data_IF_894701599866
#
_entry.id   IF_894701599866
#
_cell.length_a   1.000
_cell.length_b   1.000
_cell.length_c   1.000
_cell.angle_alpha   90.00
_cell.angle_beta   90.00
_cell.angle_gamma   90.00
#
_symmetry.space_group_name_H-M   'P 1'
#
loop_
_entity.id
_entity.type
_entity.pdbx_description
1 polymer ?
#
# COMPACT_ATOMS: atom_id res chain seq x y z
N UNK A 1 33.32 -12.63 -7.10
CA UNK A 1 32.95 -11.73 -8.29
C UNK A 1 31.92 -11.62 -9.00
N UNK A 2 30.78 -12.81 -9.15
CA UNK A 2 30.18 -12.89 -10.35
C UNK A 2 29.01 -12.28 -10.08
N UNK A 3 28.57 -11.92 -8.82
CA UNK A 3 27.24 -11.88 -8.05
C UNK A 3 26.65 -10.60 -8.24
N UNK A 4 27.29 -9.66 -8.11
CA UNK A 4 27.37 -8.30 -7.99
C UNK A 4 27.14 -7.46 -9.52
N UNK A 5 27.40 -8.17 -10.45
CA UNK A 5 27.35 -8.35 -11.92
C UNK A 5 25.75 -8.18 -12.38
N UNK A 6 25.20 -9.22 -12.38
CA UNK A 6 23.64 -9.65 -12.19
C UNK A 6 22.69 -8.53 -11.69
N UNK A 7 23.13 -7.78 -10.13
CA UNK A 7 22.37 -6.69 -9.98
C UNK A 7 22.55 -5.55 -10.48
N UNK A 8 23.72 -5.38 -10.82
CA UNK A 8 24.05 -4.31 -11.99
C UNK A 8 23.08 -4.31 -13.28
N UNK A 9 23.47 -5.35 -14.30
CA UNK A 9 22.78 -5.40 -14.96
C UNK A 9 21.03 -5.29 -15.19
N UNK A 10 20.65 -5.62 -13.79
CA UNK A 10 19.62 -5.55 -13.94
C UNK A 10 18.92 -4.23 -13.62
N UNK A 11 19.92 -3.37 -12.53
CA UNK A 11 19.58 -2.12 -12.47
C UNK A 11 19.90 -0.87 -13.18
N UNK A 12 20.72 -1.35 -14.46
CA UNK A 12 21.07 -0.62 -15.85
C UNK A 12 19.97 -1.07 -16.52
N UNK A 13 19.73 -2.20 -16.93
CA UNK A 13 18.39 -2.71 -17.94
C UNK A 13 17.05 -1.81 -17.50
N UNK A 14 16.49 -1.80 -16.30
CA UNK A 14 15.63 -1.41 -15.58
C UNK A 14 15.51 0.10 -14.90
N UNK A 15 16.51 0.80 -15.22
CA UNK A 15 16.77 2.29 -15.02
C UNK A 15 15.65 3.04 -15.74
N UNK A 16 14.98 2.77 -16.49
CA UNK A 16 13.58 3.50 -16.87
C UNK A 16 12.52 3.15 -15.52
N UNK A 17 12.48 2.40 -14.64
CA UNK A 17 11.16 1.77 -14.08
C UNK A 17 11.42 2.06 -12.80
N UNK A 18 10.87 2.02 -12.46
CA UNK A 18 10.32 2.05 -10.12
C UNK A 18 10.92 0.51 -9.90
N UNK A 19 12.48 0.40 -10.09
CA UNK A 19 12.50 -0.79 -9.63
C UNK A 19 12.42 -1.35 -8.13
N UNK A 20 11.85 -2.25 -7.75
CA UNK A 20 11.73 -2.37 -6.31
C UNK A 20 12.69 -3.76 -6.14
N UNK A 21 13.27 -3.44 -4.65
CA UNK A 21 14.30 -4.83 -4.20
C UNK A 21 14.14 -4.56 -2.56
N UNK A 22 14.22 -5.63 -2.67
CA UNK A 22 13.47 -6.06 -1.53
C UNK A 22 15.17 -5.96 -0.84
N UNK A 23 15.74 -5.13 0.27
CA UNK A 23 16.49 -4.66 0.77
C UNK A 23 17.54 -5.96 1.37
N UNK A 24 18.51 -6.56 0.17
CA UNK A 24 19.38 -7.18 0.48
C UNK A 24 20.45 -6.48 -0.60
N UNK A 25 21.93 -6.32 -0.17
CA UNK A 25 22.96 -5.85 -0.64
C UNK A 25 23.79 -6.48 -1.45
N UNK A 26 23.55 -7.83 -0.85
CA UNK A 26 24.47 -9.39 -1.03
C UNK A 26 23.70 -10.65 -2.13
N UNK A 27 23.27 -10.27 -3.04
CA UNK A 27 22.79 -11.04 -3.80
C UNK A 27 23.71 -12.35 -4.52
N UNK A 28 23.91 -13.56 -3.81
CA UNK A 28 24.94 -14.76 -3.46
C UNK A 28 23.55 -15.33 -4.75
N UNK A 29 23.79 -15.78 -5.93
CA UNK A 29 22.86 -16.16 -6.65
C UNK A 29 23.18 -17.94 -6.57
N UNK A 30 21.91 -18.62 -6.47
CA UNK A 30 21.56 -19.97 -5.89
C UNK A 30 21.62 -20.40 -7.17
N UNK A 31 21.90 -21.77 -8.09
CA UNK A 31 22.16 -22.25 -8.40
C UNK A 31 20.92 -22.88 -9.67
N UNK A 32 19.88 -23.07 -8.20
CA UNK A 32 18.70 -23.75 -8.24
C UNK A 32 17.47 -22.72 -8.76
N UNK A 33 17.50 -21.28 -8.83
CA UNK A 33 16.81 -20.66 -8.41
C UNK A 33 17.10 -19.36 -9.73
N UNK A 34 16.17 -19.33 -11.04
CA UNK A 34 16.08 -18.35 -11.92
C UNK A 34 15.29 -16.78 -11.22
N UNK A 35 16.18 -15.54 -11.85
CA UNK A 35 15.25 -14.36 -11.62
C UNK A 35 15.08 -14.03 -12.93
N UNK A 36 13.24 -13.75 -12.70
CA UNK A 36 13.08 -12.52 -13.60
C UNK A 36 12.06 -11.41 -13.40
N UNK A 37 12.50 -10.90 -14.05
CA UNK A 37 12.21 -9.56 -13.33
C UNK A 37 10.93 -8.87 -14.82
N UNK A 38 9.54 -8.63 -13.84
CA UNK A 38 7.80 -8.63 -14.29
C UNK A 38 7.95 -6.97 -14.23
N UNK A 39 7.03 -6.15 -14.98
CA UNK A 39 7.31 -5.09 -14.92
C UNK A 39 5.76 -5.14 -15.11
N UNK A 40 5.23 -4.43 -13.75
CA UNK A 40 3.96 -3.89 -13.71
C UNK A 40 3.59 -2.41 -13.97
N UNK A 41 2.71 -2.28 -14.92
CA UNK A 41 2.17 -0.80 -15.50
C UNK A 41 0.97 -0.13 -14.35
N UNK A 42 1.50 1.28 -14.51
CA UNK A 42 0.43 1.82 -13.17
C UNK A 42 -0.77 2.57 -14.20
N UNK A 43 -1.76 2.10 -14.06
CA UNK A 43 -3.01 2.86 -14.48
C UNK A 43 -3.64 4.03 -14.08
N UNK A 44 -3.32 5.28 -14.68
CA UNK A 44 -3.02 6.34 -13.95
C UNK A 44 -4.55 7.30 -14.15
N UNK A 45 -5.30 6.45 -14.92
CA UNK A 45 -7.21 6.86 -15.31
C UNK A 45 -7.83 7.10 -14.06
N UNK A 46 -9.27 8.15 -13.90
CA UNK A 46 -8.94 8.07 -12.77
C UNK A 46 -10.09 7.66 -12.48
N UNK A 47 -10.88 6.45 -13.06
CA UNK A 47 -11.52 4.92 -12.37
C UNK A 47 -10.86 4.03 -12.58
N UNK A 48 -9.31 3.74 -12.65
CA UNK A 48 -8.63 2.60 -12.55
C UNK A 48 -8.48 2.41 -10.78
N UNK A 49 -8.38 3.01 -10.04
CA UNK A 49 -7.99 2.74 -8.31
C UNK A 49 -6.94 2.31 -8.00
N UNK A 50 -5.84 2.37 -9.42
CA UNK A 50 -4.69 1.81 -8.92
C UNK A 50 -3.75 2.72 -7.74
N UNK A 51 -4.20 4.07 -7.73
CA UNK A 51 -3.58 5.42 -6.86
C UNK A 51 -4.61 6.15 -6.47
N UNK A 52 -4.40 6.57 -5.61
CA UNK A 52 -5.24 7.64 -5.05
C UNK A 52 -4.35 8.90 -4.56
N UNK A 53 -4.96 10.40 -4.37
CA UNK A 53 -3.73 11.43 -4.16
C UNK A 53 -3.90 11.42 -3.28
N UNK A 54 -2.88 11.36 -1.98
CA UNK A 54 -2.62 12.06 -0.67
C UNK A 54 -2.39 13.25 -0.64
N UNK A 55 -1.42 13.68 -1.31
CA UNK A 55 -1.40 15.12 -1.17
C UNK A 55 -0.62 16.11 -1.99
N UNK A 56 0.25 17.13 -1.92
CA UNK A 56 1.45 17.39 -2.50
C UNK A 56 2.99 17.67 -1.77
N UNK A 57 4.01 17.73 -2.13
CA UNK A 57 5.37 18.10 -1.79
C UNK A 57 5.86 19.67 -2.86
N UNK A 58 6.50 20.34 -1.68
CA UNK A 58 7.10 21.09 -2.39
C UNK A 58 8.51 20.42 -2.65
N UNK A 59 8.55 21.13 -4.36
CA UNK A 59 9.69 20.69 -5.28
C UNK A 59 10.50 22.52 -5.80
N UNK A 60 11.45 22.25 -5.31
CA UNK A 60 12.30 23.80 -6.01
C UNK A 60 12.75 22.79 -7.21
N UNK A 61 11.69 23.50 -8.61
CA UNK A 61 12.31 23.36 -9.96
C UNK A 61 12.33 25.02 -10.28
N UNK A 62 13.93 24.87 -11.23
CA UNK A 62 14.61 26.47 -11.59
C UNK A 62 14.12 27.62 -10.70
N UNK A 63 14.64 27.10 -9.51
CA UNK A 63 14.77 28.10 -8.55
C UNK A 63 13.57 28.77 -7.84
N UNK A 64 12.41 27.53 -7.95
CA UNK A 64 11.01 28.40 -7.56
C UNK A 64 10.31 27.32 -7.01
N UNK A 65 9.83 27.55 -6.16
CA UNK A 65 8.91 25.98 -5.08
C UNK A 65 7.70 26.49 -5.94
N UNK A 66 7.39 24.61 -6.15
CA UNK A 66 6.22 24.33 -6.95
C UNK A 66 5.73 22.92 -5.95
N UNK A 67 4.45 23.26 -5.80
CA UNK A 67 3.87 21.99 -5.61
C UNK A 67 3.30 20.38 -5.95
N UNK A 68 3.97 20.05 -6.34
CA UNK A 68 3.79 18.67 -6.84
C UNK A 68 2.35 17.39 -6.19
N UNK A 69 1.64 17.21 -6.93
CA UNK A 69 0.77 16.24 -6.51
C UNK A 69 1.47 14.53 -6.55
N UNK A 70 1.10 14.29 -4.83
CA UNK A 70 1.98 12.72 -4.43
C UNK A 70 0.42 12.08 -4.34
N UNK A 71 1.05 10.72 -4.89
CA UNK A 71 -0.12 9.44 -4.77
C UNK A 71 0.41 8.42 -4.36
N UNK A 72 -0.71 7.30 -3.55
CA UNK A 72 -0.19 6.89 -3.15
C UNK A 72 -1.05 4.99 -3.75
N UNK A 73 0.55 4.22 -4.13
CA UNK A 73 -0.32 2.42 -4.35
C UNK A 73 -1.47 2.30 -3.67
N UNK A 74 -3.09 2.10 -4.24
CA UNK A 74 -4.23 1.54 -3.81
C UNK A 74 -3.72 -0.39 -4.18
N UNK A 75 -4.70 -0.88 -3.33
CA UNK A 75 -4.88 -1.79 -3.06
C UNK A 75 -5.15 -2.64 -4.37
N UNK A 76 -5.69 -2.51 -5.25
CA UNK A 76 -5.29 -2.99 -7.05
C UNK A 76 -3.87 -3.05 -7.34
N UNK A 77 -3.30 -2.03 -7.07
CA UNK A 77 -1.86 -2.27 -7.69
C UNK A 77 -1.04 -3.07 -6.45
N UNK A 78 -1.33 -2.61 -5.76
CA UNK A 78 -0.77 -3.51 -4.94
C UNK A 78 -0.32 -5.25 -4.72
N UNK A 79 -1.82 -5.39 -4.90
CA UNK A 79 -2.41 -6.51 -5.57
C UNK A 79 -1.37 -7.52 -6.64
N UNK A 80 -1.45 -6.07 -7.85
CA UNK A 80 -0.57 -6.50 -8.78
C UNK A 80 0.63 -7.13 -8.46
N UNK A 81 1.07 -5.98 -8.04
CA UNK A 81 2.81 -6.16 -7.34
C UNK A 81 3.18 -7.50 -6.39
N UNK A 82 2.18 -7.49 -5.57
CA UNK A 82 2.34 -9.31 -4.77
C UNK A 82 2.54 -10.14 -5.68
N UNK A 83 1.39 -10.32 -7.18
CA UNK A 83 1.49 -11.69 -8.07
C UNK A 83 2.39 -11.31 -8.22
N UNK A 84 3.30 -9.96 -8.85
CA UNK A 84 4.65 -10.14 -9.61
C UNK A 84 6.25 -10.43 -9.35
N UNK A 85 5.89 -10.22 -7.85
CA UNK A 85 6.64 -10.55 -6.76
C UNK A 85 7.20 -12.45 -6.30
N UNK A 86 5.40 -12.67 -5.99
CA UNK A 86 5.52 -14.10 -6.07
C UNK A 86 5.48 -14.02 -4.53
N UNK A 87 4.50 -12.92 -4.13
CA UNK A 87 4.19 -12.88 -2.12
C UNK A 87 2.77 -14.21 -2.31
N UNK A 88 3.28 -14.82 -1.43
CA UNK A 88 2.55 -15.90 -0.51
C UNK A 88 1.87 -15.22 0.52
N UNK A 89 0.21 -15.30 0.83
CA UNK A 89 -0.32 -15.13 1.96
C UNK A 89 -0.41 -16.51 2.48
N UNK A 90 -0.37 -16.53 3.75
CA UNK A 90 0.09 -17.96 5.03
C UNK A 90 -1.74 -17.72 5.17
N UNK A 91 -2.88 -18.64 4.52
CA UNK A 91 -4.25 -18.68 5.23
C UNK A 91 -4.43 -18.54 6.70
N UNK A 92 -3.82 -19.85 7.39
CA UNK A 92 -3.87 -19.77 8.77
C UNK A 92 -3.21 -18.84 9.35
N UNK A 93 -2.40 -18.29 8.99
CA UNK A 93 -1.28 -16.99 9.72
C UNK A 93 -2.14 -15.28 8.68
N UNK A 94 -2.94 -15.05 8.34
CA UNK A 94 -3.47 -14.06 7.89
C UNK A 94 -5.39 -14.43 7.57
N UNK A 95 -5.53 -13.52 9.03
CA UNK A 95 -7.08 -13.16 9.78
C UNK A 95 -7.43 -11.93 9.93
N UNK A 96 -8.59 -12.11 9.99
CA UNK A 96 -9.83 -10.97 10.87
C UNK A 96 -10.13 -11.25 12.03
N UNK A 97 -10.11 -10.51 12.80
CA UNK A 97 -11.08 -11.08 14.11
C UNK A 97 -11.21 -9.94 15.02
N UNK A 98 -12.87 -9.72 15.42
CA UNK A 98 -13.37 -8.89 16.15
C UNK A 98 -13.09 -8.92 17.59
N UNK A 99 -12.55 -8.23 18.00
CA UNK A 99 -11.97 -8.73 19.73
C UNK A 99 -13.44 -8.24 20.53
N UNK A 100 -13.94 -7.25 19.95
CA UNK A 100 -15.14 -7.17 20.90
C UNK A 100 -15.91 -6.02 20.10
N UNK A 101 -17.20 -5.68 20.44
CA UNK A 101 -17.98 -4.43 19.73
C UNK A 101 -17.82 -3.45 18.81
N UNK A 102 -16.68 -2.98 19.35
CA UNK A 102 -16.26 -1.82 18.82
C UNK A 102 -14.55 -1.96 18.04
N UNK A 103 -14.09 -2.90 17.98
CA UNK A 103 -12.71 -3.12 17.79
C UNK A 103 -12.30 -4.54 16.81
N UNK A 104 -11.70 -4.12 15.67
CA UNK A 104 -11.35 -5.05 14.66
C UNK A 104 -9.97 -4.95 14.56
N UNK A 105 -9.70 -6.24 14.50
CA UNK A 105 -7.63 -6.73 14.46
C UNK A 105 -8.03 -7.62 13.30
N UNK A 106 -6.98 -7.13 12.27
CA UNK A 106 -6.29 -8.11 11.26
C UNK A 106 -5.20 -8.27 11.17
N UNK A 107 -4.57 -9.45 10.64
CA UNK A 107 -3.17 -9.55 10.70
C UNK A 107 -2.97 -10.33 9.18
N UNK A 108 -2.15 -9.88 8.52
CA UNK A 108 -1.75 -10.44 7.68
C UNK A 108 0.10 -11.11 7.74
N UNK A 109 0.11 -12.29 7.04
CA UNK A 109 1.18 -13.19 7.11
C UNK A 109 1.82 -13.04 5.82
N UNK A 110 2.96 -12.97 5.16
CA UNK A 110 2.99 -12.78 4.22
C UNK A 110 4.67 -13.62 3.75
N UNK A 111 4.82 -14.04 2.53
CA UNK A 111 6.33 -14.60 2.43
C UNK A 111 6.68 -14.27 0.88
N UNK A 112 8.06 -14.53 0.47
CA UNK A 112 8.33 -14.34 -1.08
C UNK A 112 10.07 -14.89 -1.12
N UNK A 113 10.23 -15.64 -1.93
CA UNK A 113 11.46 -16.15 -2.24
C UNK A 113 12.33 -14.69 -2.37
N UNK A 114 13.44 -14.92 -2.06
CA UNK A 114 14.73 -13.85 -2.51
C UNK A 114 15.89 -14.10 -3.28
N UNK A 115 16.73 -14.01 -4.34
CA UNK A 115 17.31 -14.11 -5.27
C UNK A 115 18.87 -15.29 -4.26
N UNK A 116 19.08 -15.67 -3.31
CA UNK A 116 19.88 -16.33 -2.60
C UNK A 116 18.67 -17.57 -2.15
N UNK A 117 17.59 -18.04 -2.46
CA UNK A 117 17.33 -18.86 -2.16
C UNK A 117 15.95 -18.82 -1.29
N UNK A 118 17.08 -17.79 -0.44
CA UNK A 118 15.94 -17.77 0.93
C UNK A 118 15.03 -17.37 1.15
N UNK A 119 13.91 -17.49 2.15
CA UNK A 119 12.52 -17.16 2.58
C UNK A 119 12.83 -15.62 2.99
N UNK A 120 12.01 -14.47 2.51
CA UNK A 120 11.77 -13.42 3.31
C UNK A 120 10.49 -13.57 3.68
N UNK A 121 9.90 -13.15 4.83
CA UNK A 121 8.43 -12.97 5.64
C UNK A 121 8.51 -12.19 6.17
N UNK A 122 7.22 -11.57 6.42
CA UNK A 122 6.86 -10.38 7.14
C UNK A 122 5.26 -10.43 7.71
N UNK A 123 5.65 -10.45 9.05
CA UNK A 123 3.68 -9.98 9.38
C UNK A 123 3.49 -8.60 10.08
N UNK A 124 2.20 -8.02 9.79
CA UNK A 124 1.90 -7.35 10.22
C UNK A 124 0.29 -6.83 10.67
N UNK A 125 -0.23 -5.82 11.56
CA UNK A 125 -1.41 -6.13 12.08
C UNK A 125 -1.95 -4.15 11.86
N UNK A 126 -3.16 -4.35 11.46
CA UNK A 126 -4.64 -3.47 11.67
C UNK A 126 -5.18 -3.52 12.46
N UNK A 127 -5.19 -2.34 13.33
CA UNK A 127 -6.59 -2.35 14.50
C UNK A 127 -7.15 -1.18 13.78
N UNK A 128 -8.40 -1.45 14.10
CA UNK A 128 -9.16 -0.61 13.80
C UNK A 128 -10.23 -0.72 15.44
N UNK A 129 -10.26 0.31 15.70
CA UNK A 129 -10.96 0.77 17.03
C UNK A 129 -12.03 1.82 16.59
N UNK A 130 -13.30 1.36 16.93
CA UNK A 130 -14.34 2.59 16.75
C UNK A 130 -14.62 3.16 17.36
N UNK A 131 -14.27 3.40 18.75
CA UNK A 131 -14.47 4.59 19.64
C UNK A 131 -13.46 5.60 19.48
N UNK A 132 -12.13 5.10 19.39
CA UNK A 132 -11.28 6.22 19.07
C UNK A 132 -11.19 6.82 17.41
N UNK A 133 -12.12 6.19 16.23
CA UNK A 133 -12.79 7.03 15.13
C UNK A 133 -13.62 7.79 15.47
N UNK A 134 -14.70 7.11 16.53
CA UNK A 134 -15.88 7.81 16.69
C UNK A 134 -14.98 9.66 17.10
N UNK A 135 -14.54 9.59 17.57
CA UNK A 135 -13.95 10.38 18.79
C UNK A 135 -12.65 11.89 17.82
N UNK A 136 -12.12 11.08 16.70
CA UNK A 136 -11.82 11.38 15.38
C UNK A 136 -12.77 12.55 14.70
N UNK A 137 -13.78 11.82 14.94
CA UNK A 137 -14.72 11.94 13.31
C UNK A 137 -15.45 13.38 14.25
N UNK A 138 -15.24 13.60 16.13
CA UNK A 138 -16.19 14.50 16.54
C UNK A 138 -15.34 15.42 16.35
N UNK A 139 -13.82 15.51 16.74
CA UNK A 139 -12.92 16.62 16.24
C UNK A 139 -12.99 16.89 14.82
N UNK A 140 -13.07 16.40 14.19
CA UNK A 140 -12.98 16.43 12.73
C UNK A 140 -14.07 17.54 12.42
N UNK A 141 -15.29 16.82 12.58
CA UNK A 141 -16.64 17.96 12.53
C UNK A 141 -16.98 19.61 13.05
N UNK A 142 -16.27 19.15 14.65
CA UNK A 142 -16.36 20.16 15.24
C UNK A 142 -15.44 21.34 14.27
N UNK A 143 -14.64 20.87 14.05
CA UNK A 143 -13.35 22.13 13.50
C UNK A 143 -13.65 22.41 11.97
N UNK A 144 -14.39 21.25 11.55
CA UNK A 144 -15.40 22.20 10.01
C UNK A 144 -16.46 23.07 10.14
N UNK A 145 -16.92 22.58 11.55
CA UNK A 145 -18.05 23.41 12.06
C UNK A 145 -17.95 24.48 12.56
N UNK A 146 -16.93 25.10 12.82
CA UNK A 146 -16.32 26.22 13.23
C UNK A 146 -15.09 27.19 12.05
N UNK A 147 -14.08 26.25 11.55
CA UNK A 147 -13.50 26.88 9.91
C UNK A 147 -14.09 26.87 9.27
N UNK A 148 -15.23 26.09 8.91
CA UNK A 148 -15.89 26.50 7.66
C UNK A 148 -15.67 24.91 6.66
N UNK A 149 -16.96 24.48 6.04
CA UNK A 149 -16.97 23.52 5.26
C UNK A 149 -16.42 23.89 3.74
N UNK A 150 -15.12 23.35 3.66
CA UNK A 150 -14.70 23.89 2.11
C UNK A 150 -15.27 23.21 0.95
N UNK A 151 -15.39 21.73 1.64
CA UNK A 151 -16.28 20.93 0.95
C UNK A 151 -17.48 21.53 -0.23
N UNK A 152 -17.41 21.88 -1.77
CA UNK A 152 -18.70 22.59 -1.98
C UNK A 152 -20.19 21.66 -1.66
N UNK A 153 -19.88 20.09 -2.15
CA UNK A 153 -21.11 19.36 -1.83
C UNK A 153 -21.76 19.63 -0.48
N UNK A 154 -20.30 19.24 0.17
CA UNK A 154 -20.41 18.85 1.74
C UNK A 154 -21.25 20.28 2.31
N UNK A 155 -21.20 21.28 2.00
CA UNK A 155 -21.43 23.03 2.44
C UNK A 155 -22.83 22.97 1.76
N UNK A 156 -23.08 22.73 0.72
CA UNK A 156 -24.84 23.17 -0.11
C UNK A 156 -25.71 22.12 0.82
N UNK A 157 -25.35 20.63 1.39
CA UNK A 157 -26.29 20.08 2.15
C UNK A 157 -25.96 20.11 3.59
N UNK A 158 -24.86 20.72 4.15
CA UNK A 158 -24.88 21.46 5.20
C UNK A 158 -25.97 22.90 5.49
N UNK A 159 -25.81 23.59 4.51
CA UNK A 159 -26.87 25.40 4.55
C UNK A 159 -28.17 24.96 4.10
N UNK A 160 -28.58 23.83 3.42
CA UNK A 160 -29.67 22.99 3.63
C UNK A 160 -31.23 22.52 4.86
N UNK A 161 -29.55 21.64 5.88
CA UNK A 161 -30.12 21.19 6.56
C UNK A 161 -29.93 22.00 8.19
N UNK A 162 -28.85 23.14 7.99
CA UNK A 162 -28.20 23.77 9.57
C UNK A 162 -28.16 24.76 9.12
N UNK A 163 -28.58 26.34 9.87
CA UNK A 163 -27.94 26.93 10.50
C UNK A 163 -26.85 27.79 10.17
N UNK A 164 -26.29 28.94 9.19
CA UNK A 164 -25.04 29.09 9.42
C UNK A 164 -24.91 30.57 8.41
N UNK A 165 -23.32 30.40 7.87
CA UNK A 165 -23.56 31.54 7.30
C UNK A 165 -22.12 30.97 6.27
N UNK A 166 -22.23 31.71 5.22
CA UNK A 166 -21.35 32.01 3.98
C UNK A 166 -20.63 32.59 4.19
N UNK A 167 -18.83 32.05 4.51
CA UNK A 167 -17.53 33.34 4.36
C UNK A 167 -16.71 32.95 3.54
N UNK A 168 -15.18 33.93 2.79
CA UNK A 168 -14.55 33.74 2.03
C UNK A 168 -13.47 32.67 2.96
N UNK A 169 -13.02 31.68 2.30
CA UNK A 169 -11.78 30.94 2.79
C UNK A 169 -10.93 30.63 1.68
N UNK A 170 -10.00 29.98 2.27
CA UNK A 170 -8.99 28.89 1.18
C UNK A 170 -8.79 27.72 1.97
N UNK A 171 -9.20 26.41 0.34
CA UNK A 171 -9.16 25.28 1.01
C UNK A 171 -7.77 24.49 1.13
N UNK A 172 -7.74 23.27 1.45
CA UNK A 172 -6.49 22.91 1.72
C UNK A 172 -5.49 22.69 0.67
N UNK A 173 -5.53 23.47 -0.44
CA UNK A 173 -4.61 23.32 -1.94
C UNK A 173 -4.40 25.01 -2.03
N UNK A 174 -5.03 25.85 -1.12
CA UNK A 174 -4.50 27.02 -1.16
C UNK A 174 -5.49 27.90 -2.00
N UNK A 175 -6.63 27.29 -2.90
CA UNK A 175 -7.07 27.79 -3.67
C UNK A 175 -8.44 28.83 -2.68
N UNK A 176 -8.78 29.89 -3.34
CA UNK A 176 -9.90 30.41 -2.65
C UNK A 176 -11.15 29.74 -2.92
N UNK A 177 -11.96 29.96 -1.98
CA UNK A 177 -13.28 28.98 -1.96
C UNK A 177 -14.23 29.70 -0.72
N UNK A 178 -15.47 29.38 -0.71
CA UNK A 178 -16.40 29.73 -0.28
C UNK A 178 -16.35 28.47 1.06
N UNK A 179 -16.78 28.73 2.11
CA UNK A 179 -16.77 27.88 2.78
C UNK A 179 -17.93 28.34 3.62
N UNK A 180 -19.02 27.13 4.40
CA UNK A 180 -19.88 27.20 5.31
C UNK A 180 -19.68 27.16 6.93
N UNK A 181 -19.90 27.88 7.94
CA UNK A 181 -19.51 27.95 8.91
C UNK A 181 -21.43 27.66 9.50
N UNK A 182 -21.31 26.44 10.48
CA UNK A 182 -22.05 26.89 11.47
C UNK A 182 -22.41 27.47 12.29
N UNK A 183 -23.83 27.78 12.47
CA UNK A 183 -23.93 28.65 13.40
C UNK A 183 -23.72 27.74 14.72
N UNK A 184 -23.99 28.49 16.51
CA UNK A 184 -23.46 27.83 17.30
C UNK A 184 -24.87 27.07 18.10
N UNK A 185 -25.86 27.28 17.25
CA UNK A 185 -27.82 27.05 17.54
C UNK A 185 -27.60 25.59 17.23
N UNK A 186 -27.00 25.54 15.81
CA UNK A 186 -27.17 23.86 15.09
C UNK A 186 -25.78 23.25 15.33
N UNK A 187 -24.76 23.50 15.59
CA UNK A 187 -23.25 22.74 15.84
C UNK A 187 -23.17 21.42 16.09
N UNK A 188 -24.02 21.53 17.48
CA UNK A 188 -23.91 20.03 18.22
C UNK A 188 -24.79 19.21 17.29
N UNK A 189 -25.85 19.38 16.74
CA UNK A 189 -26.85 19.02 16.02
C UNK A 189 -26.32 18.05 14.26
N UNK A 190 -25.39 19.06 13.97
CA UNK A 190 -24.42 18.84 12.78
C UNK A 190 -22.87 17.90 13.20
N UNK A 191 -22.67 17.81 14.43
CA UNK A 191 -21.45 17.13 14.84
C UNK A 191 -21.88 15.94 14.93
N UNK A 192 -22.77 15.73 15.94
CA UNK A 192 -23.94 14.08 15.68
C UNK A 192 -23.85 13.57 15.03
N UNK A 193 -25.24 14.16 13.91
CA UNK A 193 -25.03 13.52 12.66
C UNK A 193 -24.19 13.35 11.98
N UNK A 194 -23.15 14.03 11.77
CA UNK A 194 -21.89 13.76 10.45
C UNK A 194 -21.13 12.62 11.27
N UNK A 195 -21.10 12.26 12.47
CA UNK A 195 -20.17 11.41 12.93
C UNK A 195 -21.16 9.93 12.58
N UNK A 196 -22.31 10.30 13.35
CA UNK A 196 -23.22 8.94 13.46
C UNK A 196 -23.17 8.37 11.47
N UNK A 197 -23.70 9.19 10.70
CA UNK A 197 -23.04 8.91 9.44
C UNK A 197 -21.75 8.45 8.48
N UNK A 198 -20.71 8.83 9.54
CA UNK A 198 -19.62 8.26 9.34
C UNK A 198 -19.27 7.02 10.04
N UNK A 199 -19.39 6.76 11.37
CA UNK A 199 -19.54 5.69 12.28
C UNK A 199 -20.44 4.61 11.65
N UNK A 200 -21.40 4.78 10.80
CA UNK A 200 -22.25 3.47 10.22
C UNK A 200 -21.58 3.02 8.99
N UNK A 201 -21.07 4.13 8.15
CA UNK A 201 -20.36 3.56 7.10
C UNK A 201 -19.16 2.64 7.60
N UNK A 202 -18.46 3.29 8.34
CA UNK A 202 -17.13 2.36 9.55
C UNK A 202 -17.47 0.80 9.47
N UNK A 203 -18.48 1.02 10.38
CA UNK A 203 -18.92 0.22 10.78
C UNK A 203 -19.51 -1.09 9.70
N UNK A 204 -20.25 -0.47 8.43
CA UNK A 204 -20.03 -2.10 7.74
C UNK A 204 -18.42 -2.20 7.09
N UNK A 205 -17.39 -1.61 6.94
CA UNK A 205 -16.40 -1.90 6.11
C UNK A 205 -15.61 -2.22 7.36
N UNK A 206 -15.32 -2.08 8.56
CA UNK A 206 -14.19 -2.01 9.59
C UNK A 206 -13.56 -3.52 9.11
N UNK A 207 -14.44 -4.11 9.33
CA UNK A 207 -13.14 -5.68 9.55
C UNK A 207 -12.83 -5.54 7.78
N UNK A 208 -13.10 -5.03 6.26
CA UNK A 208 -12.94 -5.39 5.46
C UNK A 208 -11.66 -4.08 4.85
N UNK A 209 -11.35 -3.41 5.97
CA UNK A 209 -9.96 -2.03 5.92
C UNK A 209 -9.45 -2.41 6.57
N UNK A 210 -9.82 -3.40 8.05
CA UNK A 210 -8.91 -3.76 9.10
C UNK A 210 -7.60 -5.01 8.10
N UNK A 211 -8.30 -6.32 7.36
CA UNK A 211 -7.94 -6.76 6.68
C UNK A 211 -6.92 -6.24 5.53
N UNK A 212 -7.71 -5.33 4.67
CA UNK A 212 -7.14 -4.51 3.75
C UNK A 212 -5.75 -3.99 3.75
N UNK A 213 -5.82 -3.30 5.48
CA UNK A 213 -4.99 -2.50 5.91
C UNK A 213 -3.48 -3.31 6.19
N UNK A 214 -3.90 -4.64 6.65
CA UNK A 214 -2.78 -5.65 7.09
C UNK A 214 -2.16 -6.28 6.15
N UNK A 215 -2.68 -6.60 4.71
CA UNK A 215 -2.56 -7.10 3.47
C UNK A 215 -1.58 -6.29 3.03
N UNK A 216 -2.02 -4.63 2.80
CA UNK A 216 -1.59 -3.97 1.93
C UNK A 216 0.06 -3.75 2.74
N UNK A 217 0.37 -3.35 3.91
CA UNK A 217 1.39 -3.52 4.93
C UNK A 217 2.56 -4.50 4.67
N UNK A 218 1.88 -5.75 4.51
CA UNK A 218 2.73 -6.75 4.62
C UNK A 218 3.29 -6.70 2.66
N UNK A 219 2.75 -6.34 1.98
CA UNK A 219 3.21 -6.56 0.62
C UNK A 219 4.01 -4.96 0.56
N UNK A 220 3.86 -3.72 0.94
CA UNK A 220 4.80 -2.98 1.00
C UNK A 220 6.19 -2.70 1.92
N UNK A 221 6.03 -3.71 3.00
CA UNK A 221 7.55 -4.32 3.98
C UNK A 221 8.53 -5.03 2.61
N UNK A 222 7.91 -6.34 2.17
CA UNK A 222 8.32 -7.21 1.52
C UNK A 222 8.68 -6.61 0.83
N UNK A 223 8.05 -5.60 -0.68
CA UNK A 223 8.47 -5.26 -1.74
C UNK A 223 9.39 -4.37 -1.58
N UNK A 224 9.32 -3.08 -0.91
CA UNK A 224 10.19 -2.20 -0.14
C UNK A 224 9.25 -0.88 -1.23
N UNK A 225 8.48 -0.27 -0.78
CA UNK A 225 7.62 0.75 -1.91
C UNK A 225 7.70 1.18 -0.94
N UNK A 226 7.90 2.78 -1.53
CA UNK A 226 7.85 3.75 -1.12
C UNK A 226 6.23 4.21 -0.38
N UNK A 227 5.93 5.22 0.12
CA UNK A 227 4.91 5.46 0.96
C UNK A 227 3.69 6.43 -0.12
N UNK A 228 4.67 6.83 -0.71
CA UNK A 228 4.08 8.41 -1.96
C UNK A 228 4.91 8.57 -3.14
N UNK A 229 4.59 8.54 -4.36
CA UNK A 229 5.14 8.90 -5.57
C UNK A 229 4.90 10.22 -6.03
N UNK A 230 5.51 10.81 -6.69
CA UNK A 230 4.86 11.63 -7.50
C UNK A 230 4.04 11.45 -9.34
N UNK A 231 3.56 11.80 -9.83
CA UNK A 231 2.71 11.08 -10.98
C UNK A 231 3.85 11.29 -11.96
N UNK A 232 5.01 12.02 -12.34
CA UNK A 232 6.02 11.49 -12.82
C UNK A 232 6.83 10.18 -12.77
N UNK A 233 6.50 9.75 -11.47
CA UNK A 233 7.30 8.53 -10.87
C UNK A 233 6.48 7.46 -11.17
N UNK A 234 4.95 7.32 -11.37
CA UNK A 234 3.94 6.49 -11.46
C UNK A 234 3.90 6.58 -12.88
N UNK A 235 4.09 7.13 -13.78
CA UNK A 235 4.10 7.20 -15.60
C UNK A 235 5.15 6.26 -15.99
N UNK A 236 6.14 5.76 -14.81
CA UNK A 236 7.17 4.75 -15.08
C UNK A 236 6.55 3.43 -14.48
N UNK A 237 6.69 2.14 -14.98
CA UNK A 237 6.65 0.98 -14.67
C UNK A 237 7.13 0.32 -13.49
N UNK A 238 6.50 -0.22 -12.66
CA UNK A 238 7.18 -0.99 -11.52
C UNK A 238 7.61 -2.04 -12.01
N UNK A 239 9.61 -2.38 -11.84
CA UNK A 239 10.31 -3.40 -12.02
C UNK A 239 10.17 -4.30 -10.60
N UNK A 240 9.90 -5.77 -10.79
CA UNK A 240 10.03 -6.42 -9.42
C UNK A 240 10.52 -7.65 -9.75
N UNK A 241 11.63 -7.86 -8.87
CA UNK A 241 12.55 -9.40 -9.29
C UNK A 241 11.72 -10.29 -8.79
N UNK A 242 11.18 -11.42 -9.76
CA UNK A 242 10.74 -12.59 -9.09
C UNK A 242 11.49 -14.03 -8.96
N UNK A 243 11.79 -14.62 -8.26
CA UNK A 243 12.85 -15.86 -8.15
C UNK A 243 11.85 -16.75 -7.91
N UNK A 244 12.13 -17.67 -9.18
CA UNK A 244 11.57 -18.74 -9.32
C UNK A 244 12.35 -19.96 -9.34
N UNK A 245 12.17 -21.07 -8.33
CA UNK A 245 12.93 -22.58 -8.48
C UNK A 245 13.05 -23.17 -10.03
N UNK A 246 14.46 -22.71 -10.55
CA UNK A 246 14.41 -23.35 -12.06
C UNK A 246 15.85 -23.56 -12.07
N UNK A 247 16.09 -25.13 -11.17
CA UNK A 247 17.73 -25.41 -11.62
C UNK A 247 18.19 -25.25 -13.14
N UNK A 248 20.00 -25.00 -13.19
CA UNK A 248 20.51 -25.12 -13.64
C UNK A 248 21.13 -26.54 -13.94
N UNK A 249 20.42 -27.20 -14.77
CA UNK A 249 21.00 -28.87 -15.03
C UNK A 249 22.49 -28.88 -15.55
N UNK A 250 23.19 -27.83 -16.40
CA UNK A 250 23.93 -27.95 -16.60
C UNK A 250 25.53 -27.62 -15.69
N UNK A 251 24.63 -26.87 -14.72
CA UNK A 251 25.58 -26.81 -12.96
C UNK A 251 26.46 -27.79 -12.83
N UNK A 252 27.45 -28.16 -12.14
CA UNK A 252 28.06 -29.39 -11.56
C UNK A 252 27.48 -29.54 -10.37
N UNK A 253 27.32 -27.80 -9.63
CA UNK A 253 26.35 -28.64 -8.16
C UNK A 253 25.04 -29.19 -8.14
N UNK A 254 24.28 -28.75 -9.60
CA UNK A 254 23.24 -28.80 -9.39
C UNK A 254 22.59 -30.35 -9.53
N UNK A 255 23.71 -31.02 -10.82
CA UNK A 255 23.87 -32.20 -11.04
C UNK A 255 24.05 -33.10 -9.66
N UNK A 256 25.11 -32.77 -9.15
CA UNK A 256 25.29 -33.19 -7.51
C UNK A 256 24.17 -33.57 -7.19
N UNK A 257 24.15 -32.81 -6.55
CA UNK A 257 22.79 -32.66 -5.63
C UNK A 257 21.11 -33.01 -6.34
N UNK A 258 20.96 -33.36 -7.52
CA UNK A 258 19.59 -34.05 -7.76
C UNK A 258 20.11 -35.76 -8.00
N UNK A 259 21.90 -36.21 -8.45
CA UNK A 259 21.88 -37.29 -8.33
C UNK A 259 22.10 -37.56 -7.11
N UNK A 260 22.60 -37.12 -5.93
CA UNK A 260 22.62 -37.40 -4.56
C UNK A 260 21.33 -37.65 -4.08
N UNK A 261 20.33 -36.72 -4.15
CA UNK A 261 18.92 -37.14 -4.03
C UNK A 261 18.06 -38.38 -4.53
N UNK A 262 18.44 -38.36 -5.46
CA UNK A 262 18.02 -39.77 -6.48
C UNK A 262 18.72 -40.73 -5.80
N UNK A 263 19.58 -40.77 -5.59
CA UNK A 263 20.11 -42.14 -4.50
C UNK A 263 19.54 -42.47 -3.21
N UNK A 264 19.38 -41.38 -2.62
CA UNK A 264 18.82 -41.55 -1.59
C UNK A 264 17.26 -42.01 -1.59
N UNK A 265 16.53 -41.57 -2.62
CA UNK A 265 15.34 -41.62 -2.59
C UNK A 265 15.06 -43.15 -2.93
N UNK A 266 16.19 -43.89 -4.03
CA UNK A 266 15.79 -45.40 -4.31
C UNK A 266 16.74 -46.11 -3.49
N UNK A 267 17.48 -45.54 -2.18
CA UNK A 267 17.82 -46.23 -0.86
C UNK A 267 16.42 -46.37 0.01
N UNK A 268 15.86 -45.20 0.25
CA UNK A 268 14.79 -45.66 0.67
C UNK A 268 13.76 -46.10 0.53
N UNK A 269 13.76 -46.86 -0.12
CA UNK A 269 12.24 -47.48 -1.21
C UNK A 269 12.93 -49.05 -1.63
N UNK A 270 14.32 -49.22 -1.36
CA UNK A 270 14.71 -50.48 -1.98
C UNK A 270 15.92 -51.12 -0.64
N UNK A 271 15.90 -50.20 0.42
CA UNK A 271 16.96 -50.45 1.93
C UNK A 271 16.24 -50.91 2.86
#
# INVERSE_FOLDING_TARGET
>A
MQNNRALAEIQQKYAGCNLLMPASTEVQLNPFYKITVMEVPVDLSENSGDVFKVGSVKQTQNGRDVYVDTFSPAKPLLMKLAAAAGIQFDPERTYGIRENQNRYKAKAFGAMRMPDGNGKTHADEKVIDLDDEEANFRVEFMDKSIKGITDEKAAKAAAEMFKGKWIDATNKWGKACKAYVIDDCDREKYIERSVLVNMTLLRKTAAEKAMTGAINRVIRALTGLKGQYTRAELERPFAIPRVTFAPDYTDPEVKRAFLTQGMNSIGSLFG
#
